data_IF_444266364133
#
_entry.id   IF_444266364133
#
_cell.length_a   1.000
_cell.length_b   1.000
_cell.length_c   1.000
_cell.angle_alpha   90.00
_cell.angle_beta   90.00
_cell.angle_gamma   90.00
#
_symmetry.space_group_name_H-M   'P 1'
#
loop_
_entity.id
_entity.type
_entity.pdbx_description
1 polymer ?
#
# COMPACT_ATOMS: atom_id res chain seq x y z
N UNK A 1 9.93 10.20 23.39
CA UNK A 1 10.03 8.84 22.84
C UNK A 1 8.77 8.35 22.73
N UNK A 2 7.93 8.13 23.12
CA UNK A 2 6.61 7.22 22.51
C UNK A 2 5.80 7.67 21.62
N UNK A 3 6.04 9.20 21.23
CA UNK A 3 5.23 9.68 19.97
C UNK A 3 5.91 9.72 18.68
N UNK A 4 7.59 9.24 19.05
CA UNK A 4 8.33 8.96 17.44
C UNK A 4 7.59 7.54 17.73
N UNK A 5 7.78 6.59 18.36
CA UNK A 5 6.74 5.19 18.26
C UNK A 5 6.16 5.27 17.61
N UNK A 6 5.11 5.85 17.79
CA UNK A 6 3.82 5.65 17.23
C UNK A 6 3.88 6.13 15.72
N UNK A 7 4.49 7.34 15.53
CA UNK A 7 4.85 7.81 14.28
C UNK A 7 5.17 6.88 13.23
N UNK A 8 6.25 6.47 13.84
CA UNK A 8 7.05 5.01 12.93
C UNK A 8 5.90 3.51 12.82
N UNK A 9 4.89 4.02 13.33
CA UNK A 9 3.88 2.54 13.44
C UNK A 9 3.24 2.45 12.24
N UNK A 10 2.74 3.84 12.72
CA UNK A 10 1.77 5.05 11.84
C UNK A 10 1.82 4.60 10.17
N UNK A 11 3.58 4.91 10.03
CA UNK A 11 4.13 5.04 8.68
C UNK A 11 4.43 3.79 8.17
N UNK A 12 4.50 3.10 9.00
CA UNK A 12 4.63 1.78 8.19
C UNK A 12 3.73 1.28 8.55
N UNK A 13 2.58 1.20 8.86
CA UNK A 13 0.93 0.80 8.27
C UNK A 13 0.68 1.51 7.47
N UNK A 14 0.51 2.72 6.24
CA UNK A 14 0.65 3.41 5.82
C UNK A 14 1.31 2.64 4.61
N UNK A 15 2.61 3.01 4.49
CA UNK A 15 3.63 2.37 3.37
C UNK A 15 2.64 0.99 3.01
N UNK A 16 2.61 0.32 4.17
CA UNK A 16 2.66 -1.48 4.35
C UNK A 16 1.00 -1.57 3.33
N UNK A 17 0.02 -0.74 3.86
CA UNK A 17 -1.18 -0.68 3.33
C UNK A 17 -2.15 -0.92 1.99
N UNK A 18 -2.63 -2.30 1.72
CA UNK A 18 -3.13 -2.44 0.22
C UNK A 18 -2.52 -3.20 -0.17
N UNK A 19 -0.72 -3.56 0.23
CA UNK A 19 0.26 -4.31 -0.29
C UNK A 19 -0.56 -6.34 -0.32
N UNK A 20 -0.46 -6.53 -1.31
CA UNK A 20 -0.68 -8.47 -1.40
C UNK A 20 0.28 -9.07 -0.49
N UNK A 21 0.81 -8.88 0.48
CA UNK A 21 2.09 -9.20 1.29
C UNK A 21 1.99 -11.17 1.49
N UNK A 22 2.66 -11.84 1.15
CA UNK A 22 2.87 -13.15 1.20
C UNK A 22 3.56 -13.54 2.50
N UNK A 23 4.49 -12.65 3.04
CA UNK A 23 5.17 -12.60 4.21
C UNK A 23 5.66 -11.27 4.61
N UNK A 24 6.00 -11.36 5.85
CA UNK A 24 6.98 -9.80 6.51
C UNK A 24 8.15 -10.73 6.64
N UNK A 25 9.02 -10.76 6.83
CA UNK A 25 10.59 -11.37 7.73
C UNK A 25 11.31 -9.77 8.23
N UNK A 26 11.90 -10.18 9.17
CA UNK A 26 13.14 -9.20 10.08
C UNK A 26 13.67 -9.90 10.52
N UNK A 27 15.33 -9.19 10.47
CA UNK A 27 15.97 -9.58 11.23
C UNK A 27 16.77 -8.39 12.25
N UNK A 28 16.92 -8.65 13.63
CA UNK A 28 17.18 -7.72 14.51
C UNK A 28 18.00 -8.57 15.38
N UNK A 29 18.64 -8.27 16.42
CA UNK A 29 19.20 -8.62 17.49
C UNK A 29 18.22 -9.46 18.99
N UNK A 30 18.62 -9.90 19.30
CA UNK A 30 17.88 -10.48 20.53
C UNK A 30 17.27 -9.78 21.41
N UNK A 31 17.74 -8.73 21.65
CA UNK A 31 17.19 -7.38 22.58
C UNK A 31 15.88 -6.64 22.34
N UNK A 32 15.72 -7.06 21.38
CA UNK A 32 14.32 -6.29 20.53
C UNK A 32 13.24 -7.14 20.57
N UNK A 33 13.42 -8.58 20.88
CA UNK A 33 12.84 -9.89 20.28
C UNK A 33 11.36 -9.82 20.83
N UNK A 34 11.34 -9.24 22.66
CA UNK A 34 10.00 -9.21 22.91
C UNK A 34 9.48 -8.03 22.26
N UNK A 35 9.88 -6.89 21.88
CA UNK A 35 9.39 -5.19 20.96
C UNK A 35 8.59 -6.49 19.56
N UNK A 36 9.42 -7.39 19.06
CA UNK A 36 8.68 -7.41 17.67
C UNK A 36 7.90 -8.67 17.84
N UNK A 37 7.68 -9.61 18.85
CA UNK A 37 6.93 -10.70 19.10
C UNK A 37 5.26 -9.84 19.37
N UNK A 38 5.47 -8.51 20.53
CA UNK A 38 4.18 -7.83 20.52
C UNK A 38 3.55 -7.18 19.33
N UNK A 39 4.49 -6.96 18.49
CA UNK A 39 4.17 -6.29 17.19
C UNK A 39 3.51 -7.36 16.02
N UNK A 40 3.90 -8.41 16.39
CA UNK A 40 3.07 -9.83 15.98
C UNK A 40 4.32 -10.85 15.19
N UNK A 41 4.93 -10.51 15.24
CA UNK A 41 6.36 -11.31 14.84
C UNK A 41 6.61 -12.52 15.26
N UNK A 42 6.30 -13.68 15.22
CA UNK A 42 6.68 -15.36 15.26
C UNK A 42 8.16 -15.79 15.19
N UNK A 43 9.36 -16.13 16.12
CA UNK A 43 10.42 -16.86 15.60
C UNK A 43 10.50 -17.58 14.57
N UNK A 44 11.89 -17.51 13.46
CA UNK A 44 12.19 -18.58 12.84
C UNK A 44 13.38 -18.94 13.10
N UNK A 45 13.68 -20.12 12.60
CA UNK A 45 14.70 -20.88 12.72
C UNK A 45 15.64 -20.07 11.29
N UNK A 46 17.07 -20.31 11.70
CA UNK A 46 18.09 -20.41 10.64
C UNK A 46 18.98 -20.99 10.94
N UNK A 47 20.54 -21.01 9.68
CA UNK A 47 20.65 -22.13 9.95
C UNK A 47 21.74 -22.23 10.83
N UNK A 48 22.60 -20.61 11.15
CA UNK A 48 23.67 -20.21 12.29
C UNK A 48 23.30 -20.03 13.57
N UNK A 49 22.26 -20.32 13.97
CA UNK A 49 21.36 -20.83 15.48
C UNK A 49 22.41 -20.92 16.30
N UNK A 50 22.39 -22.02 16.21
CA UNK A 50 23.42 -22.38 17.37
C UNK A 50 24.75 -21.73 18.17
N UNK A 51 25.72 -21.28 16.90
CA UNK A 51 26.57 -20.68 16.68
C UNK A 51 26.64 -19.35 17.42
N UNK A 52 25.37 -18.81 17.00
CA UNK A 52 25.58 -17.48 17.30
C UNK A 52 24.78 -17.46 18.56
N UNK A 53 24.00 -18.62 19.11
CA UNK A 53 23.46 -18.04 20.87
C UNK A 53 23.99 -18.17 21.68
N UNK A 54 25.69 -17.81 21.59
CA UNK A 54 26.18 -17.56 22.88
C UNK A 54 26.72 -16.38 23.03
N UNK A 55 26.31 -15.52 22.16
CA UNK A 55 26.62 -13.78 21.88
C UNK A 55 25.62 -13.38 22.75
N UNK A 56 26.16 -11.90 23.64
CA UNK A 56 25.34 -10.94 24.01
C UNK A 56 24.30 -10.74 23.29
N UNK A 57 23.31 -10.39 24.04
CA UNK A 57 21.60 -10.21 23.26
C UNK A 57 21.40 -9.27 22.24
N UNK A 58 22.51 -8.00 22.61
CA UNK A 58 22.64 -6.84 21.51
C UNK A 58 23.34 -7.30 19.72
N UNK A 59 23.73 -8.17 20.00
CA UNK A 59 24.83 -8.90 18.77
C UNK A 59 24.36 -9.94 18.57
N UNK A 60 23.40 -10.71 19.60
CA UNK A 60 22.52 -12.18 18.99
C UNK A 60 21.34 -11.79 18.08
N UNK A 61 21.77 -12.57 16.71
CA UNK A 61 20.49 -12.08 15.88
C UNK A 61 19.37 -13.16 16.22
N UNK A 62 18.32 -12.64 15.69
CA UNK A 62 17.01 -13.19 15.71
C UNK A 62 16.23 -13.17 14.42
N UNK A 63 15.79 -13.97 14.07
CA UNK A 63 15.32 -14.24 12.69
C UNK A 63 13.53 -14.15 13.38
N UNK A 64 12.50 -13.22 12.61
CA UNK A 64 11.25 -13.35 13.01
C UNK A 64 10.49 -13.43 11.78
N UNK A 65 9.28 -14.16 11.69
CA UNK A 65 8.72 -13.50 10.39
C UNK A 65 6.90 -13.62 10.97
N UNK A 66 6.24 -13.26 9.68
CA UNK A 66 4.64 -13.39 10.08
C UNK A 66 4.61 -13.83 8.39
N UNK A 67 3.70 -15.10 8.09
CA UNK A 67 2.96 -15.07 6.62
C UNK A 67 1.54 -14.53 6.89
N UNK A 68 1.07 -14.38 5.58
CA UNK A 68 -0.17 -14.26 5.42
C UNK A 68 -1.29 -15.21 5.77
N UNK A 69 -1.14 -16.49 5.83
CA UNK A 69 -1.80 -17.68 6.55
C UNK A 69 -1.77 -17.55 7.96
N UNK A 70 -0.36 -17.20 8.40
CA UNK A 70 -0.45 -17.33 9.81
C UNK A 70 -1.45 -15.97 10.72
N UNK A 71 -1.15 -15.22 9.71
CA UNK A 71 -2.12 -13.43 9.77
C UNK A 71 -3.53 -14.26 9.88
N UNK A 72 -4.14 -14.59 8.98
CA UNK A 72 -5.27 -14.78 8.93
C UNK A 72 -5.82 -15.78 9.69
N UNK A 73 -4.64 -16.41 10.74
CA UNK A 73 -5.55 -17.23 11.66
C UNK A 73 -5.62 -16.60 13.03
N UNK A 74 -5.08 -15.52 13.28
CA UNK A 74 -5.07 -14.13 14.37
C UNK A 74 -6.16 -13.10 14.34
N UNK A 75 -6.60 -13.01 15.52
CA UNK A 75 -7.74 -11.95 15.54
C UNK A 75 -6.72 -10.57 15.49
N UNK A 76 -7.90 -9.93 14.55
CA UNK A 76 -7.19 -8.18 14.51
C UNK A 76 -6.89 -7.35 15.54
N UNK A 77 -5.92 -6.77 15.57
CA UNK A 77 -5.02 -5.98 17.03
C UNK A 77 -3.58 -5.62 16.81
N UNK A 78 -2.87 -6.70 16.07
CA UNK A 78 -1.48 -6.18 16.02
C UNK A 78 -0.91 -4.98 14.77
N UNK A 79 -0.26 -4.74 14.71
CA UNK A 79 0.14 -3.61 13.55
C UNK A 79 0.52 -4.35 12.44
N UNK A 80 1.12 -5.48 13.01
CA UNK A 80 2.10 -6.58 11.51
C UNK A 80 0.98 -7.30 10.70
N UNK A 81 -0.59 -7.91 11.56
CA UNK A 81 -1.53 -8.76 11.16
C UNK A 81 -2.29 -7.31 10.41
N UNK A 82 -2.60 -6.10 10.47
CA UNK A 82 -3.05 -5.46 9.33
C UNK A 82 -2.29 -5.74 8.37
N UNK A 83 -1.15 -5.38 7.89
CA UNK A 83 -0.84 -5.46 6.86
C UNK A 83 -1.00 -6.23 5.60
N UNK A 84 -1.72 -7.60 6.23
CA UNK A 84 -2.21 -8.66 5.39
C UNK A 84 -3.58 -8.57 4.97
N UNK A 85 -4.73 -7.30 5.75
CA UNK A 85 -5.50 -6.73 5.48
C UNK A 85 -5.39 -6.08 3.42
N UNK A 86 -5.53 -7.06 2.71
CA UNK A 86 -6.02 -6.37 1.07
C UNK A 86 -6.84 -7.13 1.04
N UNK A 87 -7.63 -6.68 -0.45
CA UNK A 87 -8.85 -7.31 -1.52
C UNK A 87 -7.67 -6.92 -2.49
N UNK A 88 -8.11 -7.62 -3.50
CA UNK A 88 -7.96 -7.64 -4.91
C UNK A 88 -8.23 -6.05 -5.46
N UNK A 89 -7.10 -5.72 -6.40
CA UNK A 89 -8.05 -4.26 -6.44
C UNK A 89 -8.98 -4.54 -7.79
N UNK A 90 -9.84 -3.44 -7.04
CA UNK A 90 -11.23 -3.76 -8.18
C UNK A 90 -11.17 -3.15 -9.63
N UNK A 91 -10.43 -2.12 -9.85
CA UNK A 91 -10.16 -1.33 -11.11
C UNK A 91 -9.26 -1.33 -12.00
N UNK A 92 -8.24 -2.38 -11.05
CA UNK A 92 -6.87 -3.00 -11.93
C UNK A 92 -6.25 -2.15 -12.35
N UNK A 93 -6.16 -0.74 -12.22
CA UNK A 93 -5.40 0.80 -12.81
C UNK A 93 -3.97 -0.45 -13.47
N UNK A 94 -3.65 0.36 -14.59
CA UNK A 94 -1.97 0.19 -14.96
C UNK A 94 -1.28 0.75 -14.24
N UNK A 95 0.33 0.33 -14.27
CA UNK A 95 1.40 0.91 -13.38
C UNK A 95 1.35 2.58 -13.77
N UNK A 96 1.58 2.84 -14.86
CA UNK A 96 1.20 4.76 -14.89
C UNK A 96 -0.04 5.15 -14.67
N UNK A 97 -1.01 4.47 -14.86
CA UNK A 97 -2.13 5.07 -13.44
C UNK A 97 -1.90 4.96 -11.97
N UNK A 98 -1.84 4.08 -11.77
CA UNK A 98 -1.42 3.61 -10.13
C UNK A 98 -0.15 4.96 -9.79
N UNK A 99 0.73 4.88 -10.41
CA UNK A 99 1.64 6.03 -10.13
C UNK A 99 1.31 7.65 -10.12
N UNK A 100 -0.08 7.45 -11.18
CA UNK A 100 -0.59 9.17 -11.28
C UNK A 100 -1.25 8.99 -10.09
N UNK A 101 -2.19 7.99 -9.66
CA UNK A 101 -3.24 8.46 -8.69
C UNK A 101 -2.35 8.47 -7.64
N UNK A 102 -1.19 7.42 -7.01
CA UNK A 102 -0.52 7.97 -6.00
C UNK A 102 0.34 9.18 -5.94
N UNK A 103 0.78 9.85 -6.78
CA UNK A 103 0.88 11.17 -7.05
C UNK A 103 0.03 11.82 -6.23
N UNK A 104 -0.83 12.44 -7.37
CA UNK A 104 -2.30 12.75 -7.20
C UNK A 104 -3.06 12.78 -5.35
N UNK A 105 -2.47 11.79 -4.53
CA UNK A 105 -2.53 11.86 -3.34
C UNK A 105 -2.99 12.77 -2.45
N UNK A 106 -1.51 13.00 -2.66
CA UNK A 106 -0.80 14.18 -2.12
C UNK A 106 -0.55 15.88 -2.81
N UNK A 107 -0.65 15.83 -4.03
CA UNK A 107 -0.41 16.92 -5.05
C UNK A 107 -1.74 16.82 -6.01
N UNK A 108 -2.51 18.37 -6.31
CA UNK A 108 -3.43 19.02 -6.69
C UNK A 108 -3.06 19.23 -8.36
N UNK A 109 -1.76 19.66 -7.88
CA UNK A 109 -1.37 20.50 -9.39
C UNK A 109 -0.62 19.14 -10.33
N UNK A 110 -1.30 19.72 -11.55
CA UNK A 110 -1.06 19.05 -13.08
C UNK A 110 0.17 19.62 -13.21
N UNK A 111 0.68 20.59 -13.07
CA UNK A 111 2.24 20.85 -13.36
C UNK A 111 3.21 20.37 -12.81
N UNK A 112 3.00 20.42 -11.32
CA UNK A 112 3.92 19.28 -10.49
C UNK A 112 3.43 17.70 -10.68
N UNK A 113 2.16 17.30 -11.32
CA UNK A 113 2.80 15.80 -11.62
C UNK A 113 3.41 15.36 -13.23
N UNK A 114 3.46 16.03 -13.89
CA UNK A 114 4.13 16.17 -14.88
C UNK A 114 5.05 16.03 -14.68
N UNK A 115 6.32 16.66 -14.77
CA UNK A 115 7.62 15.93 -14.73
C UNK A 115 8.06 14.93 -13.90
N UNK A 116 7.35 14.69 -12.75
CA UNK A 116 7.42 13.13 -12.00
C UNK A 116 6.83 11.76 -12.59
N UNK A 117 5.61 12.30 -13.19
CA UNK A 117 5.66 11.60 -14.48
C UNK A 117 5.91 11.02 -15.83
N UNK A 118 7.11 11.73 -16.42
CA UNK A 118 7.74 11.87 -17.17
C UNK A 118 6.78 12.51 -18.32
N UNK A 119 5.58 13.04 -18.56
CA UNK A 119 4.58 13.14 -19.76
C UNK A 119 4.23 14.47 -19.87
N UNK A 120 4.23 14.53 -21.13
CA UNK A 120 3.33 16.21 -21.48
C UNK A 120 1.96 16.06 -21.12
N UNK A 121 1.14 17.69 -21.33
CA UNK A 121 0.19 18.03 -20.65
C UNK A 121 -0.98 16.61 -21.74
N UNK A 122 -0.77 16.65 -22.42
CA UNK A 122 -1.88 15.93 -23.32
C UNK A 122 -1.38 14.43 -22.56
N UNK A 123 -0.73 13.93 -22.60
CA UNK A 123 -0.40 12.22 -21.82
C UNK A 123 -1.01 12.64 -20.47
N UNK A 124 -1.05 13.36 -19.87
CA UNK A 124 -1.61 13.59 -18.49
C UNK A 124 -3.14 13.02 -18.57
N UNK A 125 -3.97 14.16 -19.54
CA UNK A 125 -5.29 14.41 -19.89
C UNK A 125 -5.25 12.51 -20.23
N UNK A 126 -5.01 12.01 -21.11
CA UNK A 126 -4.63 10.80 -21.68
C UNK A 126 -4.74 9.45 -20.87
N UNK A 127 -4.11 10.01 -19.79
CA UNK A 127 -3.86 8.80 -18.30
C UNK A 127 -5.39 9.12 -17.14
N UNK A 128 -5.55 10.30 -16.99
CA UNK A 128 -7.05 10.39 -16.58
C UNK A 128 -8.36 10.09 -17.00
N UNK A 129 -8.36 9.97 -18.13
CA UNK A 129 -9.51 9.73 -19.43
C UNK A 129 -9.49 8.26 -19.21
N UNK A 130 -8.30 7.62 -19.42
CA UNK A 130 -8.39 6.27 -19.16
C UNK A 130 -8.38 5.85 -17.67
N UNK A 131 -8.11 6.72 -17.08
CA UNK A 131 -8.43 5.91 -15.14
C UNK A 131 -9.71 6.21 -15.63
N UNK A 132 -11.04 7.46 -15.89
CA UNK A 132 -12.39 7.24 -16.37
C UNK A 132 -13.00 5.83 -16.75
N UNK A 133 -12.67 5.90 -17.73
CA UNK A 133 -13.26 4.79 -18.98
C UNK A 133 -13.20 3.56 -18.16
N UNK A 134 -11.87 3.04 -17.52
CA UNK A 134 -11.76 1.88 -16.23
C UNK A 134 -12.83 2.30 -15.43
N UNK A 135 -13.08 3.22 -15.01
CA UNK A 135 -14.08 3.61 -14.10
C UNK A 135 -15.81 2.96 -14.22
N UNK A 136 -15.62 3.93 -15.07
CA UNK A 136 -17.13 3.21 -15.20
C UNK A 136 -17.66 2.38 -16.33
N UNK A 137 -16.48 1.50 -16.95
CA UNK A 137 -16.70 0.27 -17.20
C UNK A 137 -16.86 -0.81 -16.10
N UNK A 138 -16.28 -0.57 -14.40
CA UNK A 138 -16.34 -1.75 -14.09
C UNK A 138 -17.55 -1.67 -12.69
N UNK A 139 -17.35 0.32 -12.72
CA UNK A 139 -18.93 0.24 -11.88
C UNK A 139 -19.56 1.53 -12.75
N UNK A 140 -20.53 1.44 -13.25
CA UNK A 140 -21.63 2.08 -14.41
C UNK A 140 -22.27 3.18 -13.22
N UNK A 141 -22.12 3.87 -13.18
CA UNK A 141 -22.54 5.26 -12.47
C UNK A 141 -21.79 5.77 -11.18
N UNK A 142 -20.62 5.04 -11.05
CA UNK A 142 -19.55 5.69 -10.00
C UNK A 142 -19.61 7.24 -10.04
N UNK A 143 -19.50 8.01 -11.28
CA UNK A 143 -19.77 9.62 -11.10
C UNK A 143 -21.19 10.55 -11.00
N UNK A 144 -22.26 9.17 -11.20
CA UNK A 144 -23.50 10.00 -11.11
C UNK A 144 -24.14 10.04 -12.22
N UNK A 145 -25.55 10.19 -12.42
CA UNK A 145 -26.11 10.77 -13.57
C UNK A 145 -25.88 12.10 -14.40
N UNK A 146 -25.11 12.92 -13.55
CA UNK A 146 -24.91 14.36 -14.11
C UNK A 146 -23.80 14.26 -15.36
N UNK A 147 -23.16 13.12 -15.78
CA UNK A 147 -22.02 13.15 -15.92
C UNK A 147 -22.22 13.00 -17.64
N UNK A 148 -22.47 14.14 -17.67
CA UNK A 148 -22.76 14.29 -19.15
C UNK A 148 -21.33 14.56 -19.96
N UNK A 149 -21.13 14.77 -20.79
CA UNK A 149 -20.07 14.29 -22.30
C UNK A 149 -19.20 15.53 -22.34
N UNK A 150 -19.28 16.53 -21.23
CA UNK A 150 -18.50 17.88 -21.49
C UNK A 150 -16.84 17.69 -20.81
N UNK A 151 -16.04 17.22 -21.90
CA UNK A 151 -14.28 16.84 -21.36
C UNK A 151 -13.76 17.96 -21.08
N UNK A 152 -13.89 19.09 -20.58
CA UNK A 152 -13.30 20.45 -20.74
C UNK A 152 -13.24 20.82 -19.31
N UNK A 153 -14.08 21.13 -18.57
CA UNK A 153 -14.65 21.56 -17.35
C UNK A 153 -15.13 20.74 -15.99
N UNK A 154 -15.21 19.64 -16.52
CA UNK A 154 -15.24 18.28 -15.36
C UNK A 154 -14.73 17.28 -15.55
N UNK A 155 -12.91 17.57 -15.66
CA UNK A 155 -12.07 17.17 -15.17
C UNK A 155 -11.46 16.95 -13.48
N UNK A 156 -11.92 17.85 -12.94
CA UNK A 156 -11.75 18.58 -11.45
C UNK A 156 -13.02 17.44 -10.91
N UNK A 157 -14.00 17.35 -11.21
CA UNK A 157 -15.24 16.91 -10.70
C UNK A 157 -14.97 15.28 -10.97
N UNK A 158 -14.86 14.92 -12.24
CA UNK A 158 -14.42 13.31 -11.94
C UNK A 158 -12.96 12.40 -11.34
N UNK A 159 -11.75 13.91 -10.95
CA UNK A 159 -10.86 13.18 -10.74
C UNK A 159 -11.05 13.15 -8.80
N UNK A 160 -11.77 13.88 -8.02
CA UNK A 160 -11.95 14.43 -6.99
C UNK A 160 -12.81 12.74 -6.25
N UNK A 161 -14.27 12.32 -6.75
CA UNK A 161 -14.48 10.40 -6.39
C UNK A 161 -13.60 9.88 -6.38
N UNK A 162 -12.97 9.33 -7.38
CA UNK A 162 -11.53 8.50 -7.78
C UNK A 162 -10.93 8.73 -6.68
N UNK A 163 -9.87 9.50 -6.35
CA UNK A 163 -9.13 10.27 -5.59
C UNK A 163 -9.45 9.73 -3.96
N UNK A 164 -11.07 10.02 -3.73
CA UNK A 164 -11.40 9.75 -2.56
C UNK A 164 -12.04 8.10 -2.31
N UNK A 165 -12.01 7.34 -3.23
CA UNK A 165 -12.24 5.99 -3.22
C UNK A 165 -10.95 5.49 -3.06
N UNK A 166 -9.67 5.74 -3.97
CA UNK A 166 -8.46 5.22 -3.56
C UNK A 166 -7.37 5.38 -2.46
N UNK A 167 -8.18 6.86 -1.97
CA UNK A 167 -7.80 6.99 -0.16
C UNK A 167 -8.22 6.08 0.70
N UNK A 168 -9.38 5.14 0.44
CA UNK A 168 -9.93 4.38 1.15
C UNK A 168 -9.71 2.85 0.75
N UNK A 169 -8.83 2.79 -0.44
CA UNK A 169 -8.44 1.42 -1.36
C UNK A 169 -7.08 1.81 -1.93
N UNK A 170 -6.33 1.65 -0.54
CA UNK A 170 -4.88 1.65 -1.08
C UNK A 170 -4.25 0.22 -2.00
N UNK A 171 -5.11 -0.50 -2.10
CA UNK A 171 -4.99 -1.69 -2.76
C UNK A 171 -5.11 -1.80 -4.34
N UNK A 172 -5.93 -0.33 -4.81
CA UNK A 172 -5.66 0.00 -6.21
C UNK A 172 -4.57 0.53 -6.56
N UNK A 173 -3.67 1.02 -5.61
CA UNK A 173 -2.56 1.80 -5.96
C UNK A 173 -1.26 0.78 -5.90
N UNK A 174 -1.11 -0.35 -5.01
CA UNK A 174 -0.22 -1.51 -4.97
C UNK A 174 0.00 -2.12 -6.33
N UNK A 175 1.02 -2.91 -6.66
CA UNK A 175 1.52 -4.00 -7.59
C UNK A 175 0.56 -4.81 -7.97
N UNK A 176 0.26 -5.40 -8.80
CA UNK A 176 -0.80 -6.49 -8.63
C UNK A 176 -0.50 -7.55 -9.86
N UNK A 177 -0.69 -8.29 -9.83
CA UNK A 177 -0.42 -9.13 -10.92
C UNK A 177 -1.78 -10.09 -11.06
N UNK A 178 -2.24 -9.79 -12.90
CA UNK A 178 -3.29 -10.36 -13.03
C UNK A 178 -3.01 -12.35 -12.93
N UNK A 179 -3.68 -12.60 -12.27
CA UNK A 179 -3.84 -14.25 -12.00
C UNK A 179 -3.82 -14.76 -14.15
N UNK A 180 -2.59 -15.39 -13.96
CA UNK A 180 -2.38 -15.76 -14.95
C UNK A 180 -3.54 -16.67 -15.82
#
# INVERSE_FOLDING_TARGET
>A
MHKIVACAQESFRMHHTGFHWQAIYLENSAAFMEVHRESGFAPRRFADEPELSARPETERPVFMGLTRDEARQRLPGTTLRNCFESEPPRFRFSAQQRRLLWLALFDDADTALMPELGVSVHGLKKLWRGIYERVDLVEPGFFGDDAGDDEGKRGPEKRRPVLAYVRQRLEELRPWQPAG
#
